data_IF_677808558532
#
_entry.id   IF_677808558532
#
_cell.length_a   1.000
_cell.length_b   1.000
_cell.length_c   1.000
_cell.angle_alpha   90.00
_cell.angle_beta   90.00
_cell.angle_gamma   90.00
#
_symmetry.space_group_name_H-M   'P 1'
#
loop_
_entity.id
_entity.type
_entity.pdbx_description
1 polymer ?
#
# COMPACT_ATOMS: atom_id res chain seq x y z
N UNK A 1 3.67 21.29 7.30
CA UNK A 1 2.86 20.31 7.70
C UNK A 1 2.54 20.61 9.05
N UNK A 2 1.65 20.41 9.13
CA UNK A 2 0.44 20.05 10.35
C UNK A 2 0.98 19.43 11.24
N UNK A 3 0.65 19.82 12.20
CA UNK A 3 1.31 19.35 13.57
C UNK A 3 -0.02 18.89 14.53
N UNK A 4 0.10 17.73 14.42
CA UNK A 4 -1.22 16.95 15.31
C UNK A 4 -1.28 15.29 15.80
N UNK A 5 -2.53 14.95 16.11
CA UNK A 5 -2.94 13.39 16.07
C UNK A 5 -3.51 13.18 15.47
N UNK A 6 -2.85 11.83 14.37
CA UNK A 6 -3.58 11.58 13.09
C UNK A 6 -4.86 10.80 13.61
N UNK A 7 -5.78 9.94 12.96
CA UNK A 7 -6.77 8.97 13.40
C UNK A 7 -6.98 8.38 11.94
N UNK A 8 -7.53 7.36 12.79
CA UNK A 8 -7.43 6.07 11.50
C UNK A 8 -8.23 6.48 10.00
N UNK A 9 -9.64 7.51 10.07
CA UNK A 9 -10.01 8.17 9.23
C UNK A 9 -9.89 9.00 8.23
N UNK A 10 -8.22 9.18 8.22
CA UNK A 10 -7.04 10.43 7.51
C UNK A 10 -6.03 8.93 6.79
N UNK A 11 -6.35 8.31 7.36
CA UNK A 11 -5.60 7.61 6.26
C UNK A 11 -6.08 6.90 5.09
N UNK A 12 -5.69 6.75 3.54
CA UNK A 12 -5.54 6.73 2.81
C UNK A 12 -4.37 5.78 2.09
N UNK A 13 -5.18 4.83 1.52
CA UNK A 13 -4.55 3.55 0.69
C UNK A 13 -5.08 4.19 -1.10
N UNK A 14 -3.65 4.28 -1.29
CA UNK A 14 -3.76 4.59 -2.99
C UNK A 14 -3.06 3.63 -4.03
N UNK A 15 -3.14 3.08 -4.66
CA UNK A 15 -2.66 2.19 -5.52
C UNK A 15 -2.93 2.19 -7.29
N UNK A 16 -2.22 2.20 -8.11
CA UNK A 16 -2.46 2.41 -9.39
C UNK A 16 -2.91 1.30 -10.11
N UNK A 17 -3.87 1.76 -10.92
CA UNK A 17 -4.47 0.32 -11.67
C UNK A 17 -4.06 0.26 -12.76
N UNK A 18 -3.95 -1.01 -13.72
CA UNK A 18 -3.54 -1.80 -14.56
C UNK A 18 -3.40 -0.78 -15.79
N UNK A 19 -4.21 0.26 -15.61
CA UNK A 19 -3.94 1.74 -16.99
C UNK A 19 -2.75 2.86 -15.96
N UNK A 20 -2.46 2.48 -15.43
CA UNK A 20 -1.29 3.65 -14.53
C UNK A 20 -2.26 4.84 -14.31
N UNK A 21 -3.52 4.70 -13.36
CA UNK A 21 -3.98 6.12 -12.79
C UNK A 21 -4.11 5.72 -11.21
N UNK A 22 -3.81 6.34 -10.29
CA UNK A 22 -3.93 6.13 -9.28
C UNK A 22 -5.16 6.02 -8.03
N UNK A 23 -5.62 4.93 -7.81
CA UNK A 23 -7.03 4.89 -7.18
C UNK A 23 -7.11 4.97 -5.88
N UNK A 24 -7.62 5.38 -4.74
CA UNK A 24 -8.12 4.76 -3.49
C UNK A 24 -8.95 3.72 -3.24
N UNK A 25 -8.75 2.86 -2.41
CA UNK A 25 -9.21 1.66 -1.99
C UNK A 25 -9.88 1.71 -0.89
N UNK A 26 -10.81 1.54 -0.29
CA UNK A 26 -11.31 1.58 1.37
C UNK A 26 -10.93 0.69 1.70
N UNK A 27 -10.03 0.70 2.78
CA UNK A 27 -9.77 -0.14 3.88
C UNK A 27 -10.22 -0.31 5.33
N UNK A 28 -10.18 -1.54 5.94
CA UNK A 28 -10.60 -1.53 7.13
C UNK A 28 -8.92 -1.88 8.01
N UNK A 29 -8.59 -2.74 7.57
CA UNK A 29 -7.55 -2.81 8.55
C UNK A 29 -5.94 -2.94 6.73
N UNK A 30 -5.01 -2.53 7.69
CA UNK A 30 -3.51 -2.74 7.36
C UNK A 30 -2.69 -2.72 7.82
N UNK A 31 -1.63 -4.43 7.92
CA UNK A 31 -0.66 -4.60 8.50
C UNK A 31 0.25 -3.37 8.86
N UNK A 32 1.32 -3.53 9.97
CA UNK A 32 2.61 -2.51 10.31
C UNK A 32 3.39 -1.90 9.14
N UNK A 33 3.07 -0.82 8.54
CA UNK A 33 3.63 -0.17 7.77
C UNK A 33 4.96 -0.11 7.81
N UNK A 34 6.00 -0.32 7.22
CA UNK A 34 7.11 -0.20 7.29
C UNK A 34 8.26 -1.17 6.33
N UNK A 35 9.27 -1.07 6.80
CA UNK A 35 10.48 -2.07 6.54
C UNK A 35 10.69 -3.30 7.62
N UNK A 36 10.80 -4.37 7.01
CA UNK A 36 10.85 -5.51 8.06
C UNK A 36 12.30 -5.87 7.54
N UNK A 37 13.32 -6.50 8.61
CA UNK A 37 14.57 -6.59 8.49
C UNK A 37 14.81 -8.22 9.31
N UNK A 38 15.39 -9.00 8.43
CA UNK A 38 15.76 -10.09 8.59
C UNK A 38 17.04 -9.81 10.17
N UNK A 39 16.67 -10.17 11.45
CA UNK A 39 17.36 -10.64 12.41
C UNK A 39 18.00 -11.88 12.17
N UNK A 40 19.54 -11.60 11.90
CA UNK A 40 20.95 -12.44 11.61
C UNK A 40 21.66 -12.36 13.30
N UNK A 41 21.89 -13.43 13.53
CA UNK A 41 22.78 -13.65 14.98
C UNK A 41 24.12 -13.61 14.38
N UNK A 42 25.08 -12.57 14.38
CA UNK A 42 26.57 -12.64 13.48
C UNK A 42 27.35 -12.85 14.92
N UNK A 43 27.70 -14.52 15.38
CA UNK A 43 28.71 -14.79 16.15
C UNK A 43 29.50 -15.46 15.46
N UNK A 44 29.72 -15.61 14.13
CA UNK A 44 30.73 -16.39 14.02
C UNK A 44 31.57 -15.99 12.69
N UNK A 45 33.34 -15.75 12.31
CA UNK A 45 33.68 -15.36 11.56
C UNK A 45 33.20 -15.70 10.23
N UNK A 46 32.88 -16.63 9.78
CA UNK A 46 32.29 -17.78 8.68
C UNK A 46 31.13 -16.43 8.21
N UNK A 47 30.71 -15.65 8.75
CA UNK A 47 29.23 -14.66 8.69
C UNK A 47 29.83 -13.66 7.95
N UNK A 48 30.60 -13.11 7.76
CA UNK A 48 31.00 -12.13 6.41
C UNK A 48 30.19 -12.17 5.57
N UNK A 49 30.08 -13.39 5.02
CA UNK A 49 29.88 -13.44 3.77
C UNK A 49 28.23 -13.46 3.78
N UNK A 50 27.46 -14.07 4.82
CA UNK A 50 26.26 -14.37 4.92
C UNK A 50 24.90 -12.57 5.21
N UNK A 51 26.12 -12.23 6.15
CA UNK A 51 25.59 -10.40 6.10
C UNK A 51 25.29 -9.58 5.14
N UNK A 52 25.88 -9.74 3.93
CA UNK A 52 25.87 -9.10 2.33
C UNK A 52 24.62 -9.41 2.23
N UNK A 53 23.83 -10.55 2.31
CA UNK A 53 22.60 -10.49 1.53
C UNK A 53 21.36 -10.47 2.88
N UNK A 54 21.72 -10.49 3.95
CA UNK A 54 20.72 -9.78 4.98
C UNK A 54 20.43 -8.81 5.12
N UNK A 55 20.69 -8.09 4.08
CA UNK A 55 20.52 -6.48 4.53
C UNK A 55 19.36 -5.83 3.33
N UNK A 56 18.18 -6.53 2.78
CA UNK A 56 17.75 -6.70 1.36
C UNK A 56 15.69 -6.37 2.66
N UNK A 57 15.62 -5.28 3.01
CA UNK A 57 14.47 -5.41 3.89
C UNK A 57 13.02 -5.56 3.28
N UNK A 58 12.00 -6.38 3.08
CA UNK A 58 10.55 -6.27 2.90
C UNK A 58 10.32 -5.38 3.17
N UNK A 59 8.95 -5.38 2.66
CA UNK A 59 7.98 -4.52 3.03
C UNK A 59 6.17 -4.85 2.61
N UNK A 60 6.26 -5.96 3.17
CA UNK A 60 4.57 -6.62 3.05
C UNK A 60 3.50 -5.74 3.27
N UNK A 61 2.68 -5.58 2.39
CA UNK A 61 1.24 -4.95 3.31
C UNK A 61 0.24 -5.89 3.20
N UNK A 62 -0.22 -6.22 4.03
CA UNK A 62 -1.45 -6.94 4.21
C UNK A 62 -2.49 -6.18 4.28
N UNK A 63 -3.93 -6.09 3.49
CA UNK A 63 -5.04 -5.40 3.10
C UNK A 63 -6.33 -5.67 3.64
N UNK A 64 -7.06 -5.39 4.57
CA UNK A 64 -8.27 -5.72 4.28
C UNK A 64 -9.40 -4.75 3.91
N UNK A 65 -11.08 -4.82 3.56
CA UNK A 65 -11.79 -3.94 3.53
C UNK A 65 -12.69 -4.18 2.75
N UNK A 66 -14.09 -3.13 2.24
CA UNK A 66 -15.14 -3.47 1.74
C UNK A 66 -15.07 -4.16 0.39
N UNK A 67 -15.59 -5.40 -0.23
CA UNK A 67 -15.00 -5.67 -1.49
C UNK A 67 -16.00 -4.72 -2.64
N UNK A 68 -16.89 -3.89 -2.24
CA UNK A 68 -17.67 -2.75 -2.99
C UNK A 68 -17.73 -1.42 -2.17
N UNK A 69 -17.86 -0.45 -3.30
CA UNK A 69 -17.82 1.10 -2.28
C UNK A 69 -19.30 1.54 -2.14
N UNK A 70 -20.43 0.69 -2.83
CA UNK A 70 -21.82 1.45 -3.28
C UNK A 70 -22.50 2.17 -2.02
N UNK A 71 -21.85 1.45 -0.64
CA UNK A 71 -22.25 2.63 0.44
C UNK A 71 -21.31 4.00 1.00
N UNK A 72 -19.97 3.51 0.16
CA UNK A 72 -19.16 4.58 0.39
C UNK A 72 -19.39 5.90 -0.39
N UNK A 73 -19.62 5.42 -1.76
CA UNK A 73 -20.18 6.43 -2.88
C UNK A 73 -21.55 7.16 -2.63
N UNK A 74 -22.47 6.32 -1.87
CA UNK A 74 -23.34 7.21 -1.26
C UNK A 74 -23.30 8.57 -0.63
N UNK A 75 -21.97 7.93 0.42
CA UNK A 75 -21.44 9.23 1.38
C UNK A 75 -20.99 9.99 0.65
N UNK A 76 -19.70 10.13 -0.41
CA UNK A 76 -19.08 10.82 -0.95
C UNK A 76 -19.73 11.85 -2.09
N UNK A 77 -20.87 11.10 -2.95
CA UNK A 77 -21.90 12.05 -2.86
C UNK A 77 -22.76 13.43 -2.69
N UNK A 78 -22.45 12.99 -1.09
CA UNK A 78 -23.04 13.91 -0.20
C UNK A 78 -21.63 15.34 0.05
N UNK A 79 -21.09 14.74 -0.21
CA UNK A 79 -19.19 15.92 0.34
C UNK A 79 -18.49 15.48 1.49
N UNK A 80 -19.30 14.43 2.11
CA UNK A 80 -18.45 14.00 3.41
C UNK A 80 -18.10 12.94 3.46
N UNK A 81 -17.47 12.57 2.19
CA UNK A 81 -16.05 11.18 2.04
C UNK A 81 -15.46 11.75 0.75
N UNK A 82 -14.26 11.02 0.62
CA UNK A 82 -13.54 11.32 -0.89
C UNK A 82 -14.23 10.14 -1.79
N UNK A 83 -14.29 10.07 -2.96
CA UNK A 83 -14.70 9.07 -4.05
C UNK A 83 -13.49 8.21 -4.07
N UNK A 84 -13.77 7.04 -3.29
CA UNK A 84 -13.40 5.73 -3.24
C UNK A 84 -13.48 4.54 -4.45
N UNK A 85 -12.72 4.13 -4.84
CA UNK A 85 -12.95 2.97 -5.92
C UNK A 85 -13.05 1.80 -5.05
N UNK A 86 -14.35 0.81 -6.01
CA UNK A 86 -14.68 -0.76 -5.41
C UNK A 86 -13.53 -1.24 -5.77
N UNK A 87 -13.44 -2.02 -4.46
CA UNK A 87 -11.33 -3.27 -4.37
C UNK A 87 -12.04 -3.92 -5.84
N UNK A 88 -12.62 -4.58 -5.97
CA UNK A 88 -12.83 -5.82 -6.97
C UNK A 88 -12.85 -4.59 -8.76
N UNK A 89 -12.91 -3.74 -9.07
CA UNK A 89 -12.77 -2.97 -10.30
C UNK A 89 -11.69 -2.68 -10.17
N UNK A 90 -10.34 -2.39 -8.99
CA UNK A 90 -8.78 -2.68 -9.56
C UNK A 90 -7.64 -4.26 -8.74
N UNK A 91 -8.21 -4.68 -8.26
CA UNK A 91 -7.55 -5.37 -7.62
C UNK A 91 -7.52 -6.94 -8.08
N UNK A 92 -8.90 -7.22 -8.84
CA UNK A 92 -9.50 -8.31 -9.94
C UNK A 92 -7.86 -7.81 -10.98
N UNK A 93 -7.81 -6.68 -11.72
CA UNK A 93 -7.05 -6.31 -12.77
C UNK A 93 -5.49 -6.71 -12.90
N UNK A 94 -4.94 -6.46 -11.22
CA UNK A 94 -3.65 -6.42 -10.62
C UNK A 94 -3.12 -7.23 -9.76
N UNK A 95 -4.14 -8.46 -9.53
CA UNK A 95 -3.74 -9.81 -8.99
C UNK A 95 -3.22 -10.64 -9.67
N UNK A 96 -2.45 -11.22 -8.85
CA UNK A 96 -1.06 -12.41 -9.86
C UNK A 96 -2.09 -13.49 -9.31
N UNK A 97 -1.95 -14.36 -10.82
CA UNK A 97 -0.57 -14.75 -11.44
C UNK A 97 -0.70 -13.76 -12.67
N UNK A 98 -2.14 -13.25 -12.91
CA UNK A 98 -2.36 -12.86 -14.44
C UNK A 98 -1.05 -11.13 -14.55
N UNK A 99 -1.03 -10.65 -13.64
CA UNK A 99 -0.30 -9.22 -13.58
C UNK A 99 0.55 -9.33 -12.70
N UNK A 100 1.57 -9.00 -13.00
CA UNK A 100 3.24 -8.98 -12.39
C UNK A 100 3.84 -7.74 -12.57
N UNK A 101 3.30 -6.65 -13.62
CA UNK A 101 4.46 -5.56 -13.22
C UNK A 101 4.15 -4.91 -12.20
N UNK A 102 4.97 -4.17 -11.62
CA UNK A 102 5.07 -3.25 -10.48
C UNK A 102 4.30 -2.21 -10.45
N UNK A 103 3.25 -1.79 -9.59
CA UNK A 103 2.73 -0.67 -9.46
C UNK A 103 3.02 -0.02 -8.70
N UNK A 104 2.48 1.32 -8.65
CA UNK A 104 2.78 2.12 -7.33
C UNK A 104 1.52 1.88 -6.31
N UNK A 105 1.72 1.70 -5.07
CA UNK A 105 1.40 1.82 -3.83
C UNK A 105 1.92 2.97 -2.85
N UNK A 106 0.92 3.66 -1.92
CA UNK A 106 0.85 4.69 -1.35
C UNK A 106 -0.14 4.62 -0.07
N UNK A 107 0.81 4.19 0.97
CA UNK A 107 0.14 4.53 2.35
C UNK A 107 0.28 6.15 3.07
N UNK A 108 -0.64 6.73 2.75
CA UNK A 108 -0.83 8.09 2.82
C UNK A 108 -1.40 8.60 4.56
N UNK A 109 -0.65 9.25 5.39
CA UNK A 109 -1.44 9.44 6.43
C UNK A 109 -1.70 11.05 6.87
N UNK A 110 -2.65 11.65 6.59
CA UNK A 110 -3.54 12.96 6.63
C UNK A 110 -3.09 13.17 8.23
N UNK A 111 -2.61 14.50 8.39
CA UNK A 111 -2.83 15.05 9.92
C UNK A 111 -3.70 16.03 10.03
N UNK A 112 -4.84 15.54 11.03
CA UNK A 112 -5.99 16.56 10.98
C UNK A 112 -6.78 16.99 10.34
N UNK A 113 -6.62 16.45 9.06
CA UNK A 113 -7.82 16.47 8.58
C UNK A 113 -7.10 15.44 7.33
N UNK A 114 -8.00 15.46 6.01
CA UNK A 114 -7.36 14.44 4.49
C UNK A 114 -6.10 15.29 4.19
N UNK A 115 -5.46 14.32 3.82
CA UNK A 115 -4.01 14.09 3.28
C UNK A 115 -3.69 15.07 2.16
N UNK A 116 -2.69 15.91 2.50
CA UNK A 116 -2.13 17.38 1.76
C UNK A 116 -0.74 17.15 1.45
N UNK A 117 -0.68 17.71 0.32
CA UNK A 117 1.08 18.23 0.61
C UNK A 117 2.00 18.30 1.64
N UNK A 118 3.17 17.23 2.08
CA UNK A 118 3.84 17.65 3.20
C UNK A 118 3.49 17.02 4.63
N UNK A 119 2.24 15.84 3.94
CA UNK A 119 1.64 15.14 4.81
C UNK A 119 2.81 13.82 4.76
N UNK A 120 2.64 12.98 5.47
CA UNK A 120 3.47 11.63 5.55
C UNK A 120 2.41 10.61 5.06
N UNK A 121 3.71 10.37 3.92
CA UNK A 121 3.22 9.07 2.78
C UNK A 121 4.38 7.77 2.84
N UNK A 122 3.93 6.77 3.33
CA UNK A 122 4.75 5.47 3.12
C UNK A 122 4.42 4.47 1.64
N UNK A 123 5.52 4.09 0.72
CA UNK A 123 5.21 3.04 -0.10
C UNK A 123 6.49 3.57 -1.33
N UNK A 124 5.99 3.62 -2.52
CA UNK A 124 6.45 3.69 -4.08
C UNK A 124 5.67 4.56 -4.45
N UNK A 125 6.07 5.60 -4.72
CA UNK A 125 5.32 7.04 -5.39
C UNK A 125 5.18 7.59 -6.54
N UNK A 126 5.93 7.09 -7.05
CA UNK A 126 6.68 7.10 -8.68
C UNK A 126 7.73 5.45 -8.94
N UNK A 127 6.39 4.62 -9.44
CA UNK A 127 6.60 3.24 -10.06
C UNK A 127 7.55 3.41 -11.43
N UNK A 128 8.16 2.18 -11.26
CA UNK A 128 8.42 2.19 -13.01
C UNK A 128 8.37 0.57 -12.95
N UNK A 129 8.35 0.37 -14.56
CA UNK A 129 8.49 -1.12 -14.32
C UNK A 129 9.75 -2.17 -13.98
N UNK A 130 10.25 -1.56 -13.66
CA UNK A 130 11.49 -2.20 -12.38
C UNK A 130 11.06 -1.93 -10.84
N UNK A 131 10.16 -1.30 -10.74
CA UNK A 131 10.40 -0.58 -9.15
C UNK A 131 8.78 -0.65 -8.85
N UNK A 132 8.11 -1.07 -7.88
CA UNK A 132 6.83 -0.74 -7.48
C UNK A 132 6.45 -1.92 -6.50
N UNK A 133 5.14 -2.30 -6.27
CA UNK A 133 4.67 -3.31 -5.42
C UNK A 133 3.97 -4.49 -6.25
N UNK A 134 3.86 -5.75 -6.35
CA UNK A 134 2.93 -6.38 -6.74
C UNK A 134 2.13 -7.39 -5.97
N UNK A 135 0.70 -7.36 -6.22
CA UNK A 135 -0.34 -7.94 -5.86
C UNK A 135 -0.69 -9.32 -5.80
N UNK A 136 0.10 -9.86 -4.38
CA UNK A 136 0.49 -11.47 -4.56
C UNK A 136 -0.60 -12.41 -4.13
N UNK A 137 -1.88 -11.81 -2.97
CA UNK A 137 -3.29 -12.20 -3.04
C UNK A 137 -3.95 -11.45 -2.90
N UNK A 138 -5.06 -11.84 -3.87
CA UNK A 138 -6.47 -11.18 -3.56
C UNK A 138 -7.52 -12.09 -3.49
N UNK A 139 -8.13 -12.26 -2.61
CA UNK A 139 -9.53 -13.02 -1.90
C UNK A 139 -10.68 -12.23 -1.18
N UNK A 140 -11.76 -13.13 -1.87
CA UNK A 140 -13.19 -12.43 -1.67
C UNK A 140 -13.76 -13.47 -0.52
N UNK A 141 -14.16 -12.79 0.88
CA UNK A 141 -14.80 -13.91 0.97
C UNK A 141 -16.09 -13.63 1.46
N UNK A 142 -16.73 -14.64 2.34
CA UNK A 142 -18.18 -15.13 1.96
C UNK A 142 -18.79 -13.60 2.69
N UNK A 143 -18.53 -12.84 3.50
CA UNK A 143 -19.22 -11.38 3.96
C UNK A 143 -18.97 -10.35 3.23
N UNK A 144 -18.16 -10.14 2.05
CA UNK A 144 -18.06 -9.27 0.76
C UNK A 144 -16.95 -8.97 1.38
N UNK A 145 -16.36 -8.87 2.43
CA UNK A 145 -14.91 -8.64 2.78
C UNK A 145 -13.83 -8.71 1.74
N UNK A 146 -12.74 -7.70 1.18
CA UNK A 146 -11.27 -8.73 0.64
C UNK A 146 -10.31 -8.99 1.23
N UNK A 147 -9.73 -9.18 1.16
CA UNK A 147 -8.23 -9.93 2.02
C UNK A 147 -7.30 -9.32 0.36
N UNK A 148 -6.27 -8.71 0.55
CA UNK A 148 -4.96 -8.88 0.17
C UNK A 148 -3.77 -8.54 0.39
N UNK A 149 -2.79 -8.91 -0.67
CA UNK A 149 -1.25 -8.68 -0.24
C UNK A 149 -0.59 -8.17 -1.07
N UNK A 150 0.39 -7.38 -0.88
CA UNK A 150 1.04 -6.49 -1.82
C UNK A 150 2.60 -6.95 -1.01
N UNK A 151 3.64 -6.87 -1.89
CA UNK A 151 5.08 -7.16 -2.03
C UNK A 151 5.92 -6.47 -2.86
N UNK A 152 6.90 -5.72 -2.49
CA UNK A 152 7.75 -5.01 -3.16
C UNK A 152 8.14 -6.02 -4.08
N UNK A 153 8.37 -5.52 -5.50
CA UNK A 153 9.17 -5.68 -6.36
C UNK A 153 10.91 -5.70 -6.38
N UNK A 154 11.23 -7.24 -7.16
CA UNK A 154 12.70 -7.13 -6.09
C UNK A 154 13.41 -6.00 -7.03
N UNK A 155 14.60 -5.75 -5.45
CA UNK A 155 15.44 -4.19 -6.23
C UNK A 155 14.11 -3.49 -5.95
N UNK A 156 12.85 -3.34 -5.52
CA UNK A 156 12.45 -2.29 -5.03
C UNK A 156 12.21 -1.51 -3.79
N UNK A 157 12.73 -0.64 -3.43
CA UNK A 157 13.07 -0.23 -1.97
C UNK A 157 11.60 1.52 -1.22
N UNK A 158 10.39 0.83 -0.85
CA UNK A 158 9.29 1.94 -0.62
C UNK A 158 10.42 2.70 0.76
N UNK A 159 9.87 3.62 0.71
CA UNK A 159 10.36 4.21 1.89
C UNK A 159 9.07 5.45 2.28
N UNK A 160 9.50 6.42 2.95
CA UNK A 160 8.84 7.33 4.08
C UNK A 160 9.12 8.88 3.09
N UNK A 161 7.80 9.29 3.07
CA UNK A 161 8.04 10.61 1.83
C UNK A 161 6.98 11.47 2.35
N UNK A 162 6.69 12.60 1.51
CA UNK A 162 5.50 13.51 1.48
C UNK A 162 5.12 13.83 0.12
N UNK A 163 5.32 13.53 -0.93
CA UNK A 163 4.76 13.06 -2.57
C UNK A 163 3.40 12.09 -2.29
N UNK A 164 2.93 13.09 -3.11
CA UNK A 164 1.39 12.13 -3.72
C UNK A 164 1.86 10.80 -4.64
N UNK A 165 1.24 9.72 -4.81
CA UNK A 165 1.36 8.87 -6.01
C UNK A 165 1.35 9.21 -7.66
N UNK A 166 1.86 9.35 -7.78
CA UNK A 166 1.52 9.93 -9.44
C UNK A 166 1.53 8.84 -10.61
#
# INVERSE_FOLDING_TARGET
>A
MATGRTVDRWLRFAIDDSSGTPREIPINTISPVGLVYDETELTAFQDVVKGYLAMHPDAPLDVTGPWGNLTAAALAASGAAPVLSGAHTILNAISAPTFTTPLGLAVMYGIRGYWTSGDPVFGVVAPSATSGYVCTKYQVEGDGIYSARFVPFAGTTPAWGTAILT
#
